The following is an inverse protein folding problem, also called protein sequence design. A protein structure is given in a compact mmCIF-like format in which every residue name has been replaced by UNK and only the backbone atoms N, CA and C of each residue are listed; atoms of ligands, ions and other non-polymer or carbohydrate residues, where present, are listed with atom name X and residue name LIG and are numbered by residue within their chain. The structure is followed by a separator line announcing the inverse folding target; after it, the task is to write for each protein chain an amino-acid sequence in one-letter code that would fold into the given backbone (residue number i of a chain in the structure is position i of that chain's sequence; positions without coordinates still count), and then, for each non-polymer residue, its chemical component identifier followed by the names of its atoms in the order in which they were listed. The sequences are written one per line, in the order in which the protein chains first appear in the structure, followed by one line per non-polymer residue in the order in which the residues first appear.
data_IF_274903557244
#
_entry.id   IF_274903557244
#
_cell.length_a   1.000
_cell.length_b   1.000
_cell.length_c   1.000
_cell.angle_alpha   90.00
_cell.angle_beta   90.00
_cell.angle_gamma   90.00
#
_symmetry.space_group_name_H-M   'P 1'
#
loop_
_entity.id
_entity.type
_entity.pdbx_description
1 polymer ?
2 water ?
#
# COMPACT_ATOMS: atom_id res chain seq x y z
C UNK A 35 7.73 7.70 7.44
N UNK A 36 6.95 8.41 6.62
CA UNK A 36 5.71 7.88 6.07
C UNK A 36 5.84 7.44 4.62
N UNK A 37 7.07 7.30 4.12
CA UNK A 37 7.35 7.00 2.73
C UNK A 37 8.51 6.02 2.61
N UNK A 38 8.40 5.09 1.67
CA UNK A 38 9.44 4.13 1.35
C UNK A 38 9.90 4.42 -0.07
N UNK A 39 11.20 4.62 -0.26
CA UNK A 39 11.71 4.82 -1.60
C UNK A 39 11.87 3.47 -2.31
N UNK A 40 11.29 3.33 -3.49
CA UNK A 40 11.33 2.06 -4.21
C UNK A 40 11.94 2.30 -5.59
N UNK A 41 13.00 1.58 -5.95
CA UNK A 41 13.55 1.73 -7.30
C UNK A 41 12.54 1.26 -8.33
N UNK A 42 12.46 2.01 -9.43
CA UNK A 42 11.47 1.66 -10.44
C UNK A 42 11.66 0.25 -10.96
N UNK A 43 12.90 -0.22 -11.06
CA UNK A 43 13.01 -1.55 -11.62
C UNK A 43 12.51 -2.63 -10.66
N UNK A 44 12.12 -2.26 -9.44
CA UNK A 44 11.52 -3.21 -8.51
C UNK A 44 10.03 -2.97 -8.37
N UNK A 45 9.43 -2.26 -9.31
CA UNK A 45 8.00 -2.00 -9.23
C UNK A 45 7.34 -2.82 -10.32
N UNK A 46 6.36 -3.62 -9.93
CA UNK A 46 5.65 -4.49 -10.84
C UNK A 46 4.16 -4.19 -10.75
N UNK A 47 3.39 -4.63 -11.75
CA UNK A 47 1.93 -4.53 -11.67
C UNK A 47 1.43 -5.12 -10.36
N UNK A 48 0.46 -4.43 -9.73
CA UNK A 48 -0.11 -4.91 -8.47
C UNK A 48 0.57 -4.33 -7.24
N UNK A 49 1.76 -3.77 -7.38
CA UNK A 49 2.42 -3.11 -6.25
C UNK A 49 1.61 -1.90 -5.80
N UNK A 50 1.76 -1.54 -4.54
CA UNK A 50 1.06 -0.37 -4.00
C UNK A 50 2.09 0.74 -3.94
N UNK A 51 1.78 1.87 -4.56
CA UNK A 51 2.67 3.02 -4.57
C UNK A 51 1.87 4.21 -4.10
N UNK A 52 2.56 5.25 -3.62
CA UNK A 52 1.92 6.56 -3.51
C UNK A 52 1.92 7.20 -4.89
N UNK A 53 0.74 7.46 -5.43
CA UNK A 53 0.57 8.19 -6.68
C UNK A 53 -0.19 9.47 -6.35
N UNK A 54 0.40 10.62 -6.69
CA UNK A 54 -0.18 11.89 -6.27
C UNK A 54 -0.46 11.87 -4.78
N UNK A 55 0.44 11.21 -4.03
CA UNK A 55 0.40 11.23 -2.58
C UNK A 55 -0.57 10.25 -1.96
N UNK A 56 -1.23 9.43 -2.75
CA UNK A 56 -2.26 8.55 -2.22
C UNK A 56 -1.91 7.10 -2.54
N UNK A 57 -2.17 6.17 -1.62
CA UNK A 57 -1.80 4.76 -1.88
C UNK A 57 -2.66 4.17 -2.98
N UNK A 58 -2.01 3.62 -4.00
CA UNK A 58 -2.72 3.14 -5.19
C UNK A 58 -2.13 1.81 -5.62
N UNK A 59 -2.98 0.92 -6.11
CA UNK A 59 -2.50 -0.35 -6.65
C UNK A 59 -2.13 -0.15 -8.12
N UNK A 60 -0.88 -0.44 -8.49
CA UNK A 60 -0.43 -0.14 -9.86
C UNK A 60 -1.09 -1.10 -10.84
N UNK A 61 -1.68 -0.54 -11.90
CA UNK A 61 -2.35 -1.33 -12.93
C UNK A 61 -1.72 -1.15 -14.31
N UNK A 62 -0.83 -0.20 -14.50
CA UNK A 62 -0.19 -0.05 -15.80
C UNK A 62 1.13 0.64 -15.60
N UNK A 63 2.17 0.15 -16.26
CA UNK A 63 3.48 0.81 -16.19
C UNK A 63 3.91 1.16 -17.59
N UNK A 64 4.38 2.39 -17.81
CA UNK A 64 4.90 2.69 -19.14
C UNK A 64 6.08 3.61 -18.97
N UNK A 65 6.72 3.94 -20.08
CA UNK A 65 7.87 4.80 -20.08
C UNK A 65 7.64 5.99 -20.99
N UNK A 66 8.05 7.16 -20.54
CA UNK A 66 7.94 8.35 -21.36
C UNK A 66 9.03 8.31 -22.42
N UNK A 67 8.64 8.40 -23.68
CA UNK A 67 9.61 8.53 -24.76
C UNK A 67 10.45 9.79 -24.63
N UNK A 68 9.85 10.87 -24.10
CA UNK A 68 10.55 12.15 -24.12
C UNK A 68 11.56 12.25 -22.99
N UNK A 69 11.21 11.76 -21.79
CA UNK A 69 12.05 11.97 -20.62
C UNK A 69 12.74 10.72 -20.11
N UNK A 70 12.27 9.53 -20.48
CA UNK A 70 12.75 8.32 -19.86
C UNK A 70 12.12 8.01 -18.52
N UNK A 71 11.33 8.91 -17.95
CA UNK A 71 10.67 8.59 -16.69
C UNK A 71 9.68 7.47 -16.92
N UNK A 72 9.48 6.67 -15.89
CA UNK A 72 8.40 5.68 -15.91
C UNK A 72 7.11 6.34 -15.44
N UNK A 73 5.98 5.94 -16.01
CA UNK A 73 4.70 6.47 -15.58
C UNK A 73 3.90 5.33 -14.96
N UNK A 74 3.31 5.58 -13.78
CA UNK A 74 2.55 4.55 -13.08
C UNK A 74 1.10 4.97 -13.04
N UNK A 75 0.22 4.08 -13.50
CA UNK A 75 -1.22 4.29 -13.39
C UNK A 75 -1.72 3.35 -12.30
N UNK A 76 -2.53 3.87 -11.38
CA UNK A 76 -2.94 3.04 -10.27
C UNK A 76 -4.33 3.38 -9.79
N UNK A 77 -4.89 2.47 -8.97
CA UNK A 77 -6.22 2.63 -8.40
C UNK A 77 -6.08 2.98 -6.94
N UNK A 78 -6.68 4.11 -6.55
CA UNK A 78 -6.64 4.54 -5.16
C UNK A 78 -7.30 3.50 -4.26
N UNK A 79 -6.54 3.00 -3.27
CA UNK A 79 -7.07 1.95 -2.41
C UNK A 79 -8.25 2.44 -1.59
N UNK A 80 -8.33 3.74 -1.32
CA UNK A 80 -9.43 4.28 -0.53
C UNK A 80 -10.62 4.71 -1.39
N UNK A 81 -10.39 5.45 -2.47
CA UNK A 81 -11.49 6.01 -3.25
C UNK A 81 -11.73 5.31 -4.58
N UNK A 82 -10.81 4.46 -5.03
CA UNK A 82 -10.89 3.70 -6.28
C UNK A 82 -10.79 4.58 -7.52
N UNK A 83 -10.37 5.83 -7.37
CA UNK A 83 -10.09 6.68 -8.52
C UNK A 83 -8.77 6.29 -9.15
N UNK A 84 -8.64 6.52 -10.46
CA UNK A 84 -7.37 6.26 -11.12
C UNK A 84 -6.47 7.48 -10.98
N UNK A 85 -5.20 7.23 -10.66
CA UNK A 85 -4.23 8.30 -10.53
C UNK A 85 -2.96 7.92 -11.27
N UNK A 86 -2.24 8.90 -11.82
CA UNK A 86 -0.97 8.57 -12.45
C UNK A 86 0.10 9.47 -11.86
N UNK A 87 1.34 8.98 -11.89
CA UNK A 87 2.45 9.77 -11.43
C UNK A 87 3.69 9.23 -12.11
N UNK A 88 4.59 10.10 -12.49
CA UNK A 88 5.80 9.69 -13.17
C UNK A 88 6.95 9.65 -12.17
N UNK A 89 7.93 8.81 -12.45
CA UNK A 89 9.04 8.61 -11.53
C UNK A 89 9.90 9.86 -11.38
N UNK A 90 10.62 9.91 -10.27
CA UNK A 90 11.63 10.95 -10.07
C UNK A 90 12.99 10.37 -10.42
N UNK A 91 13.81 11.15 -11.10
CA UNK A 91 15.12 10.73 -11.54
C UNK A 91 16.15 11.56 -10.81
N UNK A 92 17.05 10.88 -10.12
CA UNK A 92 18.12 11.56 -9.38
C UNK A 92 19.43 10.96 -9.83
N UNK A 93 20.49 11.74 -9.65
CA UNK A 93 21.85 11.34 -10.01
C UNK A 93 22.73 11.68 -8.82
N UNK A 94 22.75 10.80 -7.80
CA UNK A 94 23.55 11.11 -6.60
C UNK A 94 25.03 11.08 -6.84
N UNK A 95 25.52 10.13 -7.63
CA UNK A 95 26.93 10.04 -7.95
C UNK A 95 27.08 10.06 -9.46
N UNK A 96 28.27 10.38 -9.96
CA UNK A 96 28.49 10.28 -11.41
C UNK A 96 28.19 8.87 -11.89
N UNK A 97 27.34 8.79 -12.92
CA UNK A 97 26.98 7.61 -13.68
C UNK A 97 25.92 6.80 -12.97
N UNK A 98 25.45 7.24 -11.81
CA UNK A 98 24.38 6.58 -11.10
C UNK A 98 23.11 7.38 -11.35
N UNK A 99 22.17 6.79 -12.08
CA UNK A 99 20.89 7.39 -12.37
C UNK A 99 19.85 6.55 -11.65
N UNK A 100 19.16 7.18 -10.72
CA UNK A 100 18.23 6.50 -9.83
C UNK A 100 16.85 6.98 -10.21
N UNK A 101 15.97 6.04 -10.59
CA UNK A 101 14.54 6.33 -10.75
C UNK A 101 13.79 5.65 -9.63
N UNK A 102 13.00 6.40 -8.89
CA UNK A 102 12.29 5.85 -7.77
C UNK A 102 10.84 6.32 -7.79
N UNK A 103 10.00 5.57 -7.09
CA UNK A 103 8.69 6.01 -6.68
C UNK A 103 8.60 5.83 -5.17
N UNK A 104 7.57 6.42 -4.59
CA UNK A 104 7.38 6.37 -3.15
C UNK A 104 6.32 5.30 -2.90
N UNK A 105 6.55 4.41 -1.94
CA UNK A 105 5.51 3.51 -1.49
C UNK A 105 5.11 3.90 -0.08
N UNK A 106 3.92 3.52 0.34
CA UNK A 106 3.51 3.81 1.72
C UNK A 106 4.25 2.92 2.71
N UNK A 107 4.31 3.39 3.95
CA UNK A 107 4.81 2.56 5.03
C UNK A 107 3.66 1.70 5.50
N UNK A 108 3.81 0.39 5.44
CA UNK A 108 2.78 -0.52 5.97
C UNK A 108 3.04 -0.77 7.45
N UNK A 109 2.00 -0.67 8.25
CA UNK A 109 2.05 -1.01 9.66
C UNK A 109 1.48 -2.42 9.82
N UNK A 110 1.98 -3.16 10.81
CA UNK A 110 1.48 -4.49 11.13
C UNK A 110 0.72 -4.39 12.45
N UNK A 111 -0.56 -4.70 12.42
CA UNK A 111 -1.40 -4.62 13.61
C UNK A 111 -1.89 -6.02 14.00
N UNK A 112 -1.95 -6.28 15.30
CA UNK A 112 -2.60 -7.50 15.76
C UNK A 112 -4.09 -7.38 15.48
N UNK A 113 -4.73 -8.51 15.19
CA UNK A 113 -6.16 -8.54 14.91
C UNK A 113 -6.82 -9.13 16.16
N UNK A 114 -7.61 -8.32 16.85
CA UNK A 114 -8.27 -8.78 18.08
C UNK A 114 -9.69 -9.28 17.85
N UNK A 115 -10.34 -8.85 16.78
CA UNK A 115 -11.72 -9.26 16.52
C UNK A 115 -12.08 -8.83 15.12
N UNK A 116 -13.13 -9.44 14.60
CA UNK A 116 -13.62 -9.14 13.27
C UNK A 116 -15.14 -9.05 13.34
N UNK A 117 -15.69 -8.01 12.73
CA UNK A 117 -17.12 -7.74 12.82
C UNK A 117 -17.50 -6.80 11.69
N UNK A 118 -18.56 -7.13 10.95
CA UNK A 118 -19.24 -6.19 10.05
C UNK A 118 -18.30 -5.61 8.99
N UNK A 119 -17.43 -6.44 8.42
CA UNK A 119 -16.53 -5.95 7.41
C UNK A 119 -15.34 -5.17 7.92
N UNK A 120 -15.24 -4.93 9.23
CA UNK A 120 -14.09 -4.26 9.79
C UNK A 120 -13.43 -5.15 10.84
N UNK A 121 -12.27 -4.69 11.33
CA UNK A 121 -11.56 -5.43 12.35
C UNK A 121 -11.31 -4.52 13.55
N UNK A 122 -11.10 -5.15 14.69
CA UNK A 122 -10.53 -4.50 15.85
C UNK A 122 -9.06 -4.84 15.84
N UNK A 123 -8.20 -3.85 15.79
CA UNK A 123 -6.78 -4.11 15.71
C UNK A 123 -6.07 -3.53 16.91
N UNK A 124 -4.81 -3.92 17.10
CA UNK A 124 -3.99 -3.29 18.12
C UNK A 124 -2.61 -3.04 17.55
N UNK A 125 -2.11 -1.82 17.74
CA UNK A 125 -0.74 -1.52 17.34
C UNK A 125 0.24 -2.24 18.24
N UNK A 126 1.52 -2.17 17.83
CA UNK A 126 2.62 -2.75 18.60
C UNK A 126 2.66 -2.25 20.04
N UNK A 127 2.25 -1.00 20.26
CA UNK A 127 2.33 -0.40 21.59
C UNK A 127 1.08 -0.66 22.42
N UNK A 128 0.06 -1.31 21.86
CA UNK A 128 -1.17 -1.58 22.56
C UNK A 128 -2.29 -0.61 22.28
N UNK A 129 -2.12 0.30 21.33
CA UNK A 129 -3.20 1.20 20.94
C UNK A 129 -4.26 0.43 20.17
N UNK A 130 -5.48 0.42 20.67
CA UNK A 130 -6.59 -0.32 20.07
C UNK A 130 -7.25 0.54 19.01
N UNK A 131 -7.40 -0.02 17.82
CA UNK A 131 -8.19 0.59 16.74
C UNK A 131 -9.47 -0.23 16.62
N UNK A 132 -10.60 0.34 17.03
CA UNK A 132 -11.82 -0.46 17.17
C UNK A 132 -12.48 -0.76 15.83
N UNK A 133 -12.24 0.06 14.84
CA UNK A 133 -13.07 0.03 13.65
C UNK A 133 -12.20 0.30 12.42
N UNK A 134 -11.34 -0.67 12.10
CA UNK A 134 -10.46 -0.51 10.96
C UNK A 134 -11.13 -1.12 9.73
N UNK A 135 -11.37 -0.36 8.66
CA UNK A 135 -11.93 -0.96 7.44
C UNK A 135 -10.90 -1.82 6.74
N UNK A 136 -11.40 -2.71 5.89
CA UNK A 136 -10.58 -3.72 5.24
C UNK A 136 -10.72 -3.51 3.75
N UNK A 137 -9.59 -3.44 3.05
CA UNK A 137 -9.61 -3.27 1.60
C UNK A 137 -10.41 -4.39 0.96
N UNK A 138 -11.22 -4.02 -0.03
CA UNK A 138 -11.95 -4.98 -0.83
C UNK A 138 -11.06 -5.74 -1.80
N UNK A 139 -9.77 -5.47 -1.83
CA UNK A 139 -8.91 -6.05 -2.85
C UNK A 139 -8.67 -7.53 -2.58
N UNK A 140 -8.87 -8.34 -3.63
CA UNK A 140 -8.51 -9.77 -3.63
C UNK A 140 -9.06 -10.52 -2.42
N UNK A 141 -10.33 -10.26 -2.08
CA UNK A 141 -11.06 -11.04 -1.07
C UNK A 141 -10.32 -11.01 0.27
N UNK A 142 -9.79 -9.84 0.61
CA UNK A 142 -8.96 -9.71 1.80
C UNK A 142 -9.72 -10.11 3.06
N UNK A 143 -10.97 -9.65 3.21
CA UNK A 143 -11.66 -9.83 4.48
C UNK A 143 -11.95 -11.30 4.75
N UNK A 144 -12.42 -12.03 3.72
CA UNK A 144 -12.66 -13.46 3.88
C UNK A 144 -11.36 -14.20 4.20
N UNK A 145 -10.26 -13.81 3.56
CA UNK A 145 -8.98 -14.45 3.85
C UNK A 145 -8.53 -14.13 5.26
N UNK A 146 -8.61 -12.85 5.66
CA UNK A 146 -8.38 -12.46 7.05
C UNK A 146 -9.23 -13.29 8.01
N UNK A 147 -10.54 -13.31 7.79
CA UNK A 147 -11.45 -14.08 8.64
C UNK A 147 -11.04 -15.54 8.72
N UNK A 148 -10.65 -16.12 7.57
CA UNK A 148 -10.21 -17.51 7.53
C UNK A 148 -9.01 -17.73 8.44
N UNK A 149 -7.99 -16.87 8.31
CA UNK A 149 -6.78 -17.03 9.12
C UNK A 149 -7.05 -16.71 10.58
N UNK A 150 -7.89 -15.69 10.83
CA UNK A 150 -8.28 -15.32 12.19
C UNK A 150 -8.85 -16.52 12.94
N UNK A 151 -9.70 -17.30 12.27
CA UNK A 151 -10.36 -18.43 12.90
C UNK A 151 -9.42 -19.60 13.15
N UNK A 152 -8.26 -19.65 12.50
CA UNK A 152 -7.32 -20.73 12.76
C UNK A 152 -6.09 -20.21 13.49
N UNK A 155 -3.81 -16.12 17.15
CA UNK A 155 -3.13 -14.85 17.29
C UNK A 155 -1.92 -14.66 16.37
N UNK A 156 -1.87 -15.44 15.29
CA UNK A 156 -0.78 -15.35 14.33
C UNK A 156 -1.02 -14.32 13.24
N UNK A 157 -2.26 -13.91 13.04
CA UNK A 157 -2.59 -13.01 11.95
C UNK A 157 -2.07 -11.60 12.26
N UNK A 158 -1.59 -10.92 11.23
CA UNK A 158 -1.36 -9.49 11.29
C UNK A 158 -2.16 -8.85 10.17
N UNK A 159 -2.82 -7.74 10.49
CA UNK A 159 -3.34 -6.86 9.46
C UNK A 159 -2.24 -5.90 9.04
N UNK A 160 -2.02 -5.77 7.73
CA UNK A 160 -1.09 -4.80 7.16
C UNK A 160 -1.86 -3.56 6.75
N UNK A 161 -1.49 -2.42 7.32
CA UNK A 161 -2.34 -1.25 7.34
C UNK A 161 -1.61 -0.14 6.64
N UNK A 162 -2.29 0.51 5.68
CA UNK A 162 -1.82 1.74 5.06
C UNK A 162 -2.67 2.89 5.57
N UNK A 163 -2.05 4.04 5.69
CA UNK A 163 -2.71 5.25 6.12
C UNK A 163 -2.74 6.25 4.98
N UNK A 164 -3.76 7.11 4.98
CA UNK A 164 -3.83 8.19 4.00
C UNK A 164 -4.66 9.28 4.65
N UNK A 165 -4.02 10.43 4.94
CA UNK A 165 -4.70 11.58 5.52
C UNK A 165 -5.37 11.23 6.85
N UNK A 166 -4.68 10.41 7.66
CA UNK A 166 -5.19 9.96 8.93
C UNK A 166 -6.05 8.71 8.87
N UNK A 167 -6.70 8.45 7.73
CA UNK A 167 -7.55 7.28 7.59
C UNK A 167 -6.68 6.06 7.38
N UNK A 168 -7.00 4.99 8.10
CA UNK A 168 -6.25 3.76 8.02
C UNK A 168 -7.08 2.71 7.31
N UNK A 169 -6.41 1.83 6.59
CA UNK A 169 -7.09 0.77 5.86
C UNK A 169 -6.23 -0.47 5.90
N UNK A 170 -6.82 -1.60 6.28
CA UNK A 170 -6.15 -2.89 6.17
C UNK A 170 -6.09 -3.23 4.68
N UNK A 171 -4.89 -3.24 4.12
CA UNK A 171 -4.77 -3.51 2.70
C UNK A 171 -4.06 -4.83 2.39
N UNK A 172 -3.57 -5.54 3.40
CA UNK A 172 -3.03 -6.87 3.17
C UNK A 172 -2.94 -7.56 4.52
N UNK A 173 -2.52 -8.83 4.51
CA UNK A 173 -2.43 -9.60 5.74
C UNK A 173 -1.16 -10.42 5.75
N UNK A 174 -0.77 -10.85 6.94
CA UNK A 174 0.38 -11.72 7.12
C UNK A 174 0.11 -12.66 8.29
N UNK A 175 0.82 -13.78 8.30
CA UNK A 175 0.70 -14.77 9.38
C UNK A 175 2.08 -15.12 9.93
#
# INVERSE_FOLDING_TARGET
MGYYEDDRETIEISESRVSRGSSRGPRSRGGDYAPNTVSIPCHHIRLGDILLLQGRPCQVIRISTSAATGQHRYLGVDLFTKELREESSSISTPSPSVVVQTMCGPVFKQYRVLDMQAGHIVAMTETGDVKQNLPVSEQSNLYERLQRAFESGRGSVRALVVSDNGRELVCDMAVLHGSRL
#
